data_IF_679562384915
#
_entry.id   IF_679562384915
#
_cell.length_a   1.000
_cell.length_b   1.000
_cell.length_c   1.000
_cell.angle_alpha   90.00
_cell.angle_beta   90.00
_cell.angle_gamma   90.00
#
_symmetry.space_group_name_H-M   'P 1'
#
loop_
_entity.id
_entity.type
_entity.pdbx_description
1 polymer ?
#
# COMPACT_ATOMS: atom_id res chain seq x y z
N UNK A 1 4.79 -15.31 19.67
CA UNK A 1 3.50 -15.33 18.61
C UNK A 1 3.66 -15.58 17.50
N UNK A 2 2.90 -16.38 17.05
CA UNK A 2 3.11 -16.60 15.43
C UNK A 2 2.47 -15.54 15.00
N UNK A 3 3.57 -14.92 13.70
CA UNK A 3 3.12 -13.64 12.63
C UNK A 3 1.58 -13.76 12.11
N UNK A 4 0.79 -12.62 13.16
CA UNK A 4 -0.62 -12.59 12.71
C UNK A 4 -1.14 -12.31 11.24
N UNK A 5 -1.74 -12.90 10.39
CA UNK A 5 -1.96 -12.60 9.07
C UNK A 5 -2.77 -10.88 9.75
N UNK A 6 -2.66 -10.59 8.66
CA UNK A 6 -3.55 -8.56 8.21
C UNK A 6 -4.47 -9.07 7.16
N UNK A 7 -5.07 -7.73 7.22
CA UNK A 7 -6.13 -7.46 5.86
C UNK A 7 -5.76 -5.65 5.40
N UNK A 8 -4.78 -5.18 4.74
CA UNK A 8 -4.66 -3.77 4.73
C UNK A 8 -5.55 -3.77 3.17
N UNK A 9 -6.77 -2.21 3.65
CA UNK A 9 -7.81 -1.91 3.21
C UNK A 9 -7.79 -0.32 2.53
N UNK A 10 -6.60 0.23 2.99
CA UNK A 10 -5.92 1.52 2.55
C UNK A 10 -4.86 2.04 2.42
N UNK A 11 -4.66 2.72 2.21
CA UNK A 11 -3.28 3.47 2.72
C UNK A 11 -2.98 5.23 2.24
N UNK A 12 -2.30 5.61 3.30
CA UNK A 12 -2.23 7.09 2.42
C UNK A 12 -0.83 7.76 2.51
N UNK A 13 -0.40 8.01 1.23
CA UNK A 13 0.97 8.16 0.92
C UNK A 13 1.07 9.67 1.87
N UNK A 14 2.57 10.01 1.62
CA UNK A 14 2.93 11.21 2.07
C UNK A 14 3.22 11.77 0.76
N UNK A 15 2.54 12.24 -0.16
CA UNK A 15 3.00 12.78 -1.64
C UNK A 15 3.03 13.93 -2.15
N UNK A 16 3.37 15.36 -2.36
CA UNK A 16 2.75 16.29 -2.76
C UNK A 16 2.79 16.40 -4.32
N UNK A 17 1.75 17.15 -4.91
CA UNK A 17 1.67 16.86 -6.41
C UNK A 17 1.58 15.11 -7.62
N UNK A 18 1.01 15.96 -8.56
CA UNK A 18 1.22 14.51 -9.43
C UNK A 18 0.10 13.86 -9.58
N UNK A 19 -0.37 12.40 -10.20
CA UNK A 19 -1.29 11.61 -10.23
C UNK A 19 -0.30 10.45 -9.12
N UNK A 20 -0.33 9.90 -8.22
CA UNK A 20 0.65 9.07 -7.69
C UNK A 20 -0.48 7.74 -8.14
N UNK A 21 0.44 6.42 -8.58
CA UNK A 21 0.19 5.15 -8.49
C UNK A 21 0.41 4.57 -7.70
N UNK A 22 -0.52 4.09 -6.62
CA UNK A 22 -0.18 2.86 -5.38
C UNK A 22 -0.14 1.86 -5.71
N UNK A 23 0.17 0.71 -5.10
CA UNK A 23 -0.05 -0.67 -5.13
C UNK A 23 0.32 -1.03 -3.96
N UNK A 24 0.05 -2.34 -3.63
CA UNK A 24 -0.07 -3.32 -2.41
C UNK A 24 0.58 -4.62 -2.48
N UNK A 25 1.97 -4.77 -2.50
CA UNK A 25 2.45 -6.01 -2.28
C UNK A 25 1.72 -6.91 -0.82
N UNK A 26 1.92 -8.26 -0.77
CA UNK A 26 1.90 -8.81 -0.14
C UNK A 26 2.36 -10.42 -0.02
N UNK A 27 2.88 -11.11 0.88
CA UNK A 27 3.27 -12.43 1.05
C UNK A 27 3.54 -13.04 2.28
N UNK A 28 3.50 -14.31 2.50
CA UNK A 28 2.77 -15.39 3.47
C UNK A 28 4.11 -15.48 4.39
N UNK A 29 5.12 -15.13 3.26
CA UNK A 29 6.65 -15.63 4.33
C UNK A 29 7.57 -14.69 3.80
N UNK A 30 8.69 -14.31 4.85
CA UNK A 30 9.72 -13.56 4.47
C UNK A 30 10.75 -13.96 3.33
N UNK A 31 11.15 -14.67 2.97
CA UNK A 31 11.19 -15.24 1.85
C UNK A 31 10.33 -15.46 0.15
N UNK A 32 9.12 -15.45 0.55
CA UNK A 32 8.49 -15.23 -0.46
C UNK A 32 8.49 -14.44 -1.40
N UNK A 33 8.24 -14.12 -2.41
CA UNK A 33 7.71 -13.45 -3.91
C UNK A 33 6.77 -12.42 -3.42
N UNK A 34 6.89 -11.14 -3.50
CA UNK A 34 5.89 -9.95 -3.54
C UNK A 34 4.71 -10.13 -4.20
N UNK A 35 3.57 -10.27 -4.12
CA UNK A 35 2.56 -10.17 -5.30
C UNK A 35 1.90 -9.02 -5.08
N UNK A 36 2.15 -8.25 -6.17
CA UNK A 36 1.21 -6.75 -5.96
C UNK A 36 -0.06 -6.58 -6.45
N UNK A 37 -1.40 -6.14 -6.04
CA UNK A 37 -2.30 -5.66 -6.27
C UNK A 37 -2.03 -4.87 -7.67
N UNK A 38 -3.09 -4.35 -8.09
CA UNK A 38 -3.12 -3.49 -9.66
C UNK A 38 -2.94 -1.81 -8.86
N UNK A 39 -2.49 -1.06 -9.75
CA UNK A 39 -2.19 0.45 -9.30
C UNK A 39 -3.54 1.08 -9.09
N UNK A 40 -3.18 1.74 -8.23
CA UNK A 40 -4.62 2.85 -7.59
C UNK A 40 -3.83 4.35 -7.21
N UNK A 41 -5.18 5.19 -7.83
CA UNK A 41 -4.82 6.06 -7.90
C UNK A 41 -5.59 7.07 -6.12
N UNK A 42 -5.14 8.02 -6.01
CA UNK A 42 -5.82 8.66 -4.29
C UNK A 42 -7.61 8.98 -4.66
N UNK A 43 -7.53 9.02 -3.74
CA UNK A 43 -8.81 9.84 -3.49
C UNK A 43 -9.14 11.19 -3.32
N UNK A 44 -10.14 11.98 -3.62
CA UNK A 44 -9.84 13.78 -3.63
C UNK A 44 -9.27 13.56 -1.53
N UNK A 45 -9.84 12.58 -0.57
CA UNK A 45 -8.78 12.12 0.46
C UNK A 45 -7.74 12.58 0.88
N UNK A 46 -6.80 12.34 -0.65
CA UNK A 46 -5.53 11.68 -0.45
C UNK A 46 -5.45 9.88 0.06
N UNK A 47 -6.44 9.29 -0.03
CA UNK A 47 -6.10 7.58 0.24
C UNK A 47 -6.79 6.80 -0.65
N UNK A 48 -5.68 6.01 -0.83
CA UNK A 48 -5.09 4.74 -2.49
C UNK A 48 -6.25 3.55 -1.18
N UNK A 49 -6.94 3.28 -2.40
CA UNK A 49 -7.83 2.07 -1.91
C UNK A 49 -7.33 0.89 -2.38
N UNK A 50 -6.49 0.10 -1.30
CA UNK A 50 -5.41 -0.83 -1.72
C UNK A 50 -6.60 -2.03 -0.83
N UNK A 51 -6.61 -3.24 -1.10
CA UNK A 51 -7.40 -4.44 -0.69
C UNK A 51 -6.23 -5.70 -0.62
N UNK A 52 -5.59 -6.18 0.58
CA UNK A 52 -4.67 -7.59 0.15
C UNK A 52 -4.51 -8.04 1.84
N UNK A 53 -4.90 -9.26 1.50
CA UNK A 53 -3.99 -10.12 2.93
C UNK A 53 -2.84 -10.39 2.67
N UNK A 54 -2.25 -10.84 3.61
CA UNK A 54 -1.09 -11.57 4.15
C UNK A 54 -0.68 -11.70 5.43
N UNK A 55 0.98 -11.53 5.62
CA UNK A 55 1.88 -11.33 7.06
C UNK A 55 2.63 -10.33 6.77
N UNK A 56 3.60 -10.16 5.23
CA UNK A 56 4.60 -9.33 5.18
C UNK A 56 3.55 -8.44 4.32
N UNK A 57 3.75 -7.06 4.10
CA UNK A 57 3.48 -6.20 3.33
C UNK A 57 4.48 -5.42 2.37
N UNK A 58 4.42 -4.63 1.43
CA UNK A 58 5.14 -3.62 1.07
C UNK A 58 4.48 -2.78 0.11
N UNK A 59 4.40 -1.19 0.48
CA UNK A 59 3.68 -0.53 -0.87
C UNK A 59 4.51 0.00 -1.61
N UNK A 60 4.06 0.08 -2.92
CA UNK A 60 5.29 0.72 -3.88
C UNK A 60 3.81 2.06 -4.24
N UNK A 61 5.00 2.75 -4.59
CA UNK A 61 4.40 4.08 -5.36
C UNK A 61 4.75 4.41 -6.36
N UNK A 62 4.31 4.80 -7.38
CA UNK A 62 4.85 5.63 -8.40
C UNK A 62 4.25 6.36 -8.96
N UNK A 63 4.95 7.58 -9.91
CA UNK A 63 4.89 8.40 -10.92
C UNK A 63 4.60 8.13 -12.21
N UNK A 64 3.77 8.64 -13.03
CA UNK A 64 3.66 8.61 -14.72
C UNK A 64 4.65 9.72 -15.13
N UNK A 65 5.46 9.34 -16.06
CA UNK A 65 6.44 10.25 -16.65
C UNK A 65 5.69 11.49 -17.00
N UNK A 66 6.63 12.80 -16.56
CA UNK A 66 6.03 14.10 -16.97
C UNK A 66 5.42 14.71 -15.63
N UNK A 67 4.77 13.75 -14.96
CA UNK A 67 3.95 14.46 -13.67
C UNK A 67 4.88 15.49 -12.74
N UNK A 68 4.37 16.80 -12.47
CA UNK A 68 5.60 17.41 -11.50
C UNK A 68 5.23 16.67 -9.70
N UNK A 69 5.74 17.07 -9.28
CA UNK A 69 5.72 16.75 -7.55
C UNK A 69 6.78 17.21 -6.72
N UNK A 70 7.21 17.65 -6.02
CA UNK A 70 7.88 18.24 -4.94
C UNK A 70 8.56 16.98 -3.96
N UNK A 71 7.79 16.41 -3.73
CA UNK A 71 7.98 15.00 -2.88
C UNK A 71 7.19 13.74 -3.18
N UNK A 72 8.32 12.66 -2.50
CA UNK A 72 7.45 11.24 -2.33
C UNK A 72 7.82 10.40 -1.14
N UNK A 73 6.69 10.40 -0.32
CA UNK A 73 7.82 9.86 1.17
C UNK A 73 7.01 8.98 1.94
N UNK A 74 7.62 7.69 1.74
CA UNK A 74 7.05 6.90 2.60
C UNK A 74 6.00 6.65 2.75
N UNK A 75 4.78 6.01 3.98
CA UNK A 75 3.37 5.84 3.40
C UNK A 75 3.07 6.60 5.45
N UNK A 76 2.43 7.29 5.52
CA UNK A 76 1.38 8.36 6.80
C UNK A 76 0.37 7.19 7.88
N UNK A 77 -0.18 6.42 6.83
CA UNK A 77 -1.20 5.95 7.45
C UNK A 77 -1.38 4.54 6.53
N UNK A 78 -1.69 3.24 7.66
CA UNK A 78 -1.72 2.12 7.41
C UNK A 78 -3.42 1.26 7.82
N UNK A 79 -4.63 1.58 7.14
CA UNK A 79 -5.31 1.06 7.40
C UNK A 79 -5.61 -1.03 7.54
N UNK A 80 -4.30 -1.15 8.32
CA UNK A 80 -4.39 -2.62 8.81
C UNK A 80 -5.39 -3.33 9.72
N UNK A 81 -6.01 -4.25 9.55
CA UNK A 81 -7.13 -5.25 10.41
C UNK A 81 -6.25 -6.66 10.93
N UNK A 82 -5.94 -7.13 12.06
CA UNK A 82 -5.89 -8.25 11.88
C UNK A 82 -6.36 -9.36 11.29
N UNK A 83 -6.36 -10.15 10.84
CA UNK A 83 -6.94 -11.61 9.92
C UNK A 83 -6.74 -12.58 11.25
N UNK A 84 -7.54 -13.52 11.78
CA UNK A 84 -7.55 -14.63 12.08
C UNK A 84 -7.68 -14.95 13.60
N UNK A 85 -8.02 -13.80 14.37
CA UNK A 85 -9.05 -13.50 15.55
C UNK A 85 -10.20 -13.63 14.81
N UNK A 86 -11.16 -15.32 14.83
CA UNK A 86 -12.47 -15.73 15.03
C UNK A 86 -12.15 -16.46 15.57
#
# INVERSE_FOLDING_TARGET
SQGTRAVVRGCRPLIDGGSPQIQLGARETQQAAVTYGPPVGLTPAGLAPVLQSGRYFRVRATMNGGDSWSNLQGIDDLDARPAGAQ
#
